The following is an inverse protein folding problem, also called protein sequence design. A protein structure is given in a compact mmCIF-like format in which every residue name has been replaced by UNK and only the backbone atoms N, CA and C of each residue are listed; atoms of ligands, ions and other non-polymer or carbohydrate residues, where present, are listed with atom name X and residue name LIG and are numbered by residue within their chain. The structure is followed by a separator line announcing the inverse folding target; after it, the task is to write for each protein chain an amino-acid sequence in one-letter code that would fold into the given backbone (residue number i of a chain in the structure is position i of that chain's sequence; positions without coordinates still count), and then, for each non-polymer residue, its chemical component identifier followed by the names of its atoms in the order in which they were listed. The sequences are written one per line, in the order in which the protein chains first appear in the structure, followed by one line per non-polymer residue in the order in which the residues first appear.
data_IF_545269132744
#
_entry.id   IF_545269132744
#
_cell.length_a   1.000
_cell.length_b   1.000
_cell.length_c   1.000
_cell.angle_alpha   90.00
_cell.angle_beta   90.00
_cell.angle_gamma   90.00
#
_symmetry.space_group_name_H-M   'P 1'
#
loop_
_entity.id
_entity.type
_entity.pdbx_description
1 polymer ?
#
# COMPACT_ATOMS: atom_id res chain seq x y z
N UNK A 1 -8.30 -39.37 62.89
CA UNK A 1 -6.76 -39.32 64.18
C UNK A 1 -5.70 -38.92 63.48
N UNK A 2 -4.41 -37.77 63.25
CA UNK A 2 -4.77 -36.36 64.15
C UNK A 2 -4.43 -35.43 63.08
N UNK A 3 -5.07 -34.37 62.91
CA UNK A 3 -5.00 -33.14 63.93
C UNK A 3 -3.31 -32.47 63.76
N UNK A 4 -3.19 -31.49 63.38
CA UNK A 4 -3.12 -30.41 63.69
C UNK A 4 -2.06 -29.72 64.13
N UNK A 5 -1.17 -28.87 63.61
CA UNK A 5 -0.91 -27.67 64.34
C UNK A 5 -0.06 -26.80 63.28
N UNK A 6 -0.31 -25.80 63.53
CA UNK A 6 0.54 -24.26 62.49
C UNK A 6 1.69 -23.91 63.44
N UNK A 7 2.16 -23.24 63.18
CA UNK A 7 3.53 -22.07 63.74
C UNK A 7 3.89 -20.74 62.88
N UNK A 8 2.94 -19.91 63.23
CA UNK A 8 3.71 -18.31 62.28
C UNK A 8 4.21 -17.79 63.58
N UNK A 9 5.89 -17.51 62.98
CA UNK A 9 6.04 -16.29 63.59
C UNK A 9 6.44 -15.09 62.58
N UNK A 10 6.74 -13.85 62.61
CA UNK A 10 6.84 -12.65 61.96
C UNK A 10 7.85 -11.98 62.60
N UNK A 11 8.78 -11.28 61.29
CA UNK A 11 9.71 -9.77 61.50
C UNK A 11 10.09 -9.41 59.88
N UNK A 12 10.33 -8.45 59.68
CA UNK A 12 10.21 -7.05 60.16
C UNK A 12 10.15 -6.09 59.04
N UNK A 13 9.54 -4.87 59.38
CA UNK A 13 9.29 -3.48 58.36
C UNK A 13 10.47 -3.30 58.06
N UNK A 14 11.00 -2.43 56.18
CA UNK A 14 11.10 -1.72 56.06
C UNK A 14 10.24 -0.44 55.29
N UNK A 15 10.23 0.85 55.88
CA UNK A 15 9.09 2.02 55.56
C UNK A 15 10.33 2.72 54.68
N UNK A 16 9.84 2.94 53.10
CA UNK A 16 10.40 3.98 52.68
C UNK A 16 9.23 4.77 52.03
N UNK A 17 9.72 5.97 52.34
CA UNK A 17 8.62 6.96 52.50
C UNK A 17 7.97 7.28 51.37
N UNK A 18 6.68 7.85 51.36
CA UNK A 18 6.02 8.72 50.23
C UNK A 18 6.30 10.10 50.29
N UNK A 19 6.32 10.97 49.43
CA UNK A 19 6.74 12.26 48.72
C UNK A 19 5.20 12.29 47.36
N UNK A 20 4.47 13.07 48.17
CA UNK A 20 3.40 13.84 46.91
C UNK A 20 3.88 15.15 46.43
N UNK A 21 3.71 15.23 44.80
CA UNK A 21 3.37 17.03 44.40
C UNK A 21 4.29 16.19 42.54
N UNK A 22 3.55 16.75 41.96
CA UNK A 22 2.84 17.79 41.13
C UNK A 22 2.00 17.22 40.23
N UNK A 23 0.74 17.67 39.96
CA UNK A 23 0.13 17.62 38.17
C UNK A 23 1.15 19.48 37.76
N UNK A 24 1.72 18.79 36.42
CA UNK A 24 2.18 19.53 35.84
C UNK A 24 1.32 19.38 34.53
N UNK A 25 -0.07 20.19 34.51
CA UNK A 25 -0.32 20.80 33.18
C UNK A 25 0.05 21.60 31.92
N UNK A 26 0.09 21.36 30.93
CA UNK A 26 0.54 21.55 29.92
C UNK A 26 1.79 22.11 29.43
N UNK A 27 2.12 22.83 28.17
CA UNK A 27 0.72 22.94 26.69
C UNK A 27 0.88 21.43 25.80
N UNK A 28 0.02 21.52 25.12
CA UNK A 28 -0.46 21.44 24.11
C UNK A 28 0.98 21.79 23.05
N UNK A 29 1.53 21.10 22.01
CA UNK A 29 1.97 21.70 21.46
C UNK A 29 1.01 21.08 20.25
N UNK A 30 0.61 21.85 19.40
CA UNK A 30 -0.25 22.10 18.54
C UNK A 30 0.63 21.55 16.98
N UNK A 31 0.68 20.60 16.74
CA UNK A 31 1.77 19.84 15.25
C UNK A 31 0.92 19.93 14.55
N UNK A 32 1.10 21.89 14.15
CA UNK A 32 0.83 22.13 12.98
C UNK A 32 1.08 20.99 11.48
N UNK A 33 0.31 20.81 10.48
CA UNK A 33 0.11 20.25 9.72
C UNK A 33 0.57 20.67 8.77
N UNK A 34 1.59 21.98 8.62
CA UNK A 34 1.93 22.82 7.28
C UNK A 34 1.61 21.73 6.31
N UNK A 35 0.97 21.92 5.36
CA UNK A 35 0.97 21.54 3.95
C UNK A 35 2.26 21.47 3.40
N UNK A 36 2.59 20.18 3.02
CA UNK A 36 3.22 19.83 1.80
C UNK A 36 3.15 20.64 1.10
N UNK A 37 4.78 21.50 0.96
CA UNK A 37 4.71 22.67 -0.07
C UNK A 37 4.53 21.59 -1.33
N UNK A 38 3.55 21.62 -2.11
CA UNK A 38 3.77 21.53 -3.26
C UNK A 38 4.55 22.31 -4.33
N UNK A 39 6.15 21.25 -4.84
CA UNK A 39 6.47 22.37 -5.85
C UNK A 39 5.75 23.21 -6.88
N UNK A 40 6.33 24.52 -5.82
CA UNK A 40 6.18 25.52 -7.04
C UNK A 40 6.72 25.40 -7.94
N UNK A 41 6.00 25.16 -9.33
CA UNK A 41 6.62 25.62 -10.84
C UNK A 41 6.10 27.63 -10.41
N UNK A 42 7.49 27.97 -10.72
CA UNK A 42 7.38 29.24 -10.55
C UNK A 42 6.42 29.83 -11.20
N UNK A 43 5.50 30.41 -11.22
CA UNK A 43 4.73 31.66 -12.06
C UNK A 43 5.73 32.69 -12.58
N UNK A 44 5.57 31.74 -14.16
CA UNK A 44 6.44 32.99 -15.10
C UNK A 44 5.51 33.86 -15.46
N UNK A 45 5.89 35.38 -15.09
CA UNK A 45 5.25 36.02 -15.34
C UNK A 45 4.72 36.60 -16.46
N UNK A 46 3.88 36.84 -16.61
CA UNK A 46 2.93 37.01 -18.04
C UNK A 46 4.41 37.90 -18.71
N UNK A 47 5.05 37.31 -19.30
CA UNK A 47 5.79 38.43 -20.32
C UNK A 47 5.44 38.12 -21.76
N UNK A 48 4.82 38.96 -22.57
CA UNK A 48 4.81 39.59 -23.12
C UNK A 48 6.15 40.14 -23.81
N UNK A 49 7.06 38.92 -24.54
CA UNK A 49 8.42 39.05 -24.97
C UNK A 49 8.60 38.64 -26.26
N UNK A 50 8.54 39.65 -27.10
CA UNK A 50 8.22 38.99 -28.85
C UNK A 50 10.00 39.00 -28.63
N UNK A 51 10.55 37.48 -28.74
CA UNK A 51 12.02 37.55 -29.25
C UNK A 51 12.01 35.82 -30.51
N UNK A 52 12.22 36.58 -31.40
CA UNK A 52 11.87 36.05 -32.82
C UNK A 52 13.09 34.84 -33.26
N UNK A 53 14.11 34.43 -32.22
CA UNK A 53 14.96 34.11 -32.72
C UNK A 53 15.25 32.47 -31.42
N UNK A 54 14.12 32.14 -31.56
CA UNK A 54 13.84 30.70 -30.80
C UNK A 54 12.65 30.09 -31.37
N UNK A 55 13.03 29.24 -32.68
CA UNK A 55 12.64 28.14 -33.74
C UNK A 55 12.13 27.05 -32.94
N UNK A 56 10.64 26.75 -32.56
CA UNK A 56 10.39 24.65 -32.42
C UNK A 56 11.44 24.18 -33.69
N UNK A 57 11.95 22.99 -33.49
CA UNK A 57 12.30 22.27 -34.94
C UNK A 57 11.17 21.52 -35.72
N UNK A 58 9.69 21.46 -34.86
CA UNK A 58 8.73 21.14 -35.74
C UNK A 58 7.64 22.90 -35.47
N UNK A 59 7.20 22.86 -36.43
CA UNK A 59 6.40 24.44 -36.78
C UNK A 59 4.93 24.43 -35.95
N UNK A 60 4.65 23.26 -35.26
CA UNK A 60 3.21 23.49 -34.51
C UNK A 60 3.62 23.99 -33.31
N UNK A 61 2.71 24.82 -32.92
CA UNK A 61 2.23 25.53 -31.88
C UNK A 61 2.09 24.43 -30.43
N UNK A 62 2.91 24.08 -29.88
CA UNK A 62 2.87 23.32 -28.65
C UNK A 62 1.84 23.37 -27.84
N UNK A 63 0.58 22.80 -28.34
CA UNK A 63 -0.69 22.76 -27.03
C UNK A 63 -0.50 22.05 -25.94
N UNK A 64 0.15 22.52 -24.76
CA UNK A 64 0.25 21.86 -23.42
C UNK A 64 -1.41 21.28 -23.26
N UNK A 65 -1.67 20.16 -23.28
CA UNK A 65 -3.01 20.11 -22.73
C UNK A 65 -2.49 19.72 -21.27
N UNK A 66 -3.48 20.21 -20.18
CA UNK A 66 -3.20 20.13 -18.98
C UNK A 66 -3.40 18.51 -18.41
N UNK A 67 -2.17 17.99 -17.73
CA UNK A 67 -2.27 17.05 -17.31
C UNK A 67 -4.13 16.56 -16.47
N UNK A 68 -4.27 15.46 -16.43
CA UNK A 68 -5.47 14.92 -15.62
C UNK A 68 -6.25 15.48 -14.54
N UNK A 69 -4.52 15.46 -13.81
CA UNK A 69 -4.43 15.61 -12.22
C UNK A 69 -4.55 17.42 -12.32
N UNK A 70 -4.03 18.02 -12.89
CA UNK A 70 -4.46 19.65 -13.13
C UNK A 70 -5.70 20.12 -13.38
N UNK A 71 -6.56 19.41 -14.16
CA UNK A 71 -7.49 19.99 -14.41
C UNK A 71 -8.80 20.57 -13.24
N UNK A 72 -9.21 21.65 -12.99
CA UNK A 72 -10.01 22.08 -12.21
C UNK A 72 -11.25 21.57 -12.36
N UNK A 73 -12.03 21.01 -11.29
CA UNK A 73 -13.34 20.21 -11.60
C UNK A 73 -14.43 21.70 -11.76
N UNK A 74 -15.00 21.20 -13.28
CA UNK A 74 -15.31 22.63 -13.76
C UNK A 74 -16.73 22.16 -14.27
N UNK A 75 -18.01 22.35 -13.96
CA UNK A 75 -19.62 21.89 -14.51
C UNK A 75 -19.68 20.47 -13.55
N UNK A 76 -21.26 21.00 -13.29
CA UNK A 76 -22.38 19.72 -12.31
C UNK A 76 -21.36 18.29 -12.88
N UNK A 77 -21.60 18.24 -14.15
CA UNK A 77 -21.32 16.69 -14.83
C UNK A 77 -20.10 16.15 -14.18
N UNK A 78 -19.18 16.87 -14.26
CA UNK A 78 -17.50 16.54 -13.47
C UNK A 78 -17.84 16.46 -12.11
N UNK A 79 -19.10 16.96 -11.53
CA UNK A 79 -18.59 16.37 -10.14
C UNK A 79 -19.36 15.57 -9.84
N UNK A 80 -20.36 14.79 -10.86
CA UNK A 80 -21.21 13.85 -10.41
C UNK A 80 -20.07 12.61 -11.09
N UNK A 81 -19.47 12.53 -11.79
CA UNK A 81 -18.44 11.62 -12.61
C UNK A 81 -17.82 11.50 -11.14
N UNK A 82 -17.24 12.38 -10.58
CA UNK A 82 -16.30 12.52 -9.47
C UNK A 82 -16.97 11.49 -8.38
N UNK A 83 -18.20 11.67 -7.71
CA UNK A 83 -18.79 11.64 -6.70
C UNK A 83 -19.05 9.41 -7.20
N UNK A 84 -19.50 9.19 -8.28
CA UNK A 84 -19.81 8.12 -8.92
C UNK A 84 -18.34 6.77 -9.06
N UNK A 85 -17.04 7.94 -9.32
CA UNK A 85 -15.34 7.25 -9.03
C UNK A 85 -15.35 7.02 -7.27
N UNK A 86 -15.30 8.06 -6.73
CA UNK A 86 -15.38 8.00 -5.15
C UNK A 86 -16.39 6.88 -4.77
N UNK A 87 -16.88 6.84 -4.97
CA UNK A 87 -18.00 5.35 -4.13
C UNK A 87 -17.54 4.37 -4.99
N UNK A 88 -17.07 4.15 -6.68
CA UNK A 88 -16.91 3.18 -6.74
C UNK A 88 -15.36 2.47 -6.51
N UNK A 89 -14.33 3.42 -6.42
CA UNK A 89 -13.29 3.71 -5.65
C UNK A 89 -13.37 2.88 -4.15
N UNK A 90 -14.19 3.68 -3.43
CA UNK A 90 -14.74 3.09 -1.97
C UNK A 90 -14.91 1.79 -1.85
N UNK A 91 -15.69 1.33 -2.66
CA UNK A 91 -16.09 -0.21 -2.59
C UNK A 91 -14.90 -1.17 -2.77
N UNK A 92 -14.25 -0.59 -3.93
CA UNK A 92 -13.07 -1.44 -4.04
C UNK A 92 -12.01 -1.49 -3.23
N UNK A 93 -11.70 -0.23 -2.63
CA UNK A 93 -10.97 -0.60 -1.63
C UNK A 93 -11.53 -1.11 0.17
N UNK A 94 -12.43 -0.83 -0.20
CA UNK A 94 -13.34 -1.54 1.20
C UNK A 94 -13.59 -3.26 1.49
N UNK A 95 -13.40 -3.95 0.19
CA UNK A 95 -13.97 -5.54 -0.26
C UNK A 95 -12.52 -5.99 -1.04
N UNK A 96 -11.20 -6.10 -0.26
CA UNK A 96 -9.95 -6.12 -0.57
C UNK A 96 -9.52 -7.82 -0.95
N UNK A 97 -10.08 -8.83 -1.69
CA UNK A 97 -9.72 -10.29 -1.79
C UNK A 97 -8.32 -10.65 -2.63
N UNK A 98 -7.46 -10.94 -2.02
CA UNK A 98 -6.18 -11.11 -2.16
C UNK A 98 -6.20 -12.28 -2.45
N UNK A 99 -5.82 -12.63 -3.18
CA UNK A 99 -5.35 -14.60 -3.76
C UNK A 99 -3.65 -14.44 -3.31
N UNK A 100 -4.02 -15.59 -2.21
CA UNK A 100 -1.87 -15.63 -1.64
C UNK A 100 -1.40 -16.45 -2.40
N UNK A 101 -0.60 -15.88 -2.76
CA UNK A 101 0.53 -17.03 -3.77
C UNK A 101 1.77 -17.22 -2.85
N UNK A 102 1.48 -17.92 -1.57
CA UNK A 102 2.56 -17.99 -0.96
C UNK A 102 3.80 -18.95 -1.12
N UNK A 103 4.48 -18.92 -1.79
CA UNK A 103 6.04 -19.78 -2.26
C UNK A 103 6.99 -20.12 -1.55
N UNK A 104 7.36 -19.50 -0.35
CA UNK A 104 8.27 -19.53 0.67
C UNK A 104 8.27 -18.66 1.94
N UNK A 105 9.68 -18.13 2.54
CA UNK A 105 9.05 -17.86 4.41
C UNK A 105 8.57 -16.52 4.02
N UNK A 106 8.03 -15.60 3.27
CA UNK A 106 7.64 -14.31 2.82
C UNK A 106 5.80 -14.81 3.29
N UNK A 107 5.45 -15.99 2.67
CA UNK A 107 4.02 -16.89 2.84
C UNK A 107 3.79 -16.73 4.34
N UNK A 108 4.63 -16.82 5.08
CA UNK A 108 4.44 -16.97 6.86
C UNK A 108 4.14 -15.46 7.56
N UNK A 109 4.70 -14.46 7.00
CA UNK A 109 4.55 -13.43 7.54
C UNK A 109 3.65 -12.78 6.92
N UNK A 110 2.85 -13.44 5.95
CA UNK A 110 1.73 -13.15 5.30
C UNK A 110 0.35 -13.69 6.05
N UNK A 111 0.88 -15.02 6.73
CA UNK A 111 -0.17 -15.54 7.60
C UNK A 111 -0.20 -14.71 8.99
N UNK A 112 1.37 -14.01 9.07
CA UNK A 112 0.95 -13.36 10.69
C UNK A 112 0.41 -11.72 10.58
N UNK A 113 -0.10 -11.42 9.24
CA UNK A 113 -1.28 -10.45 8.59
C UNK A 113 -2.50 -10.96 8.94
N UNK A 114 -2.81 -11.90 9.23
CA UNK A 114 -3.76 -12.74 9.17
C UNK A 114 -4.11 -13.37 10.86
N UNK A 115 -3.27 -13.08 11.67
CA UNK A 115 -3.27 -13.48 13.16
C UNK A 115 -4.03 -12.40 13.84
N UNK A 116 -4.49 -12.41 14.90
CA UNK A 116 -5.21 -12.00 15.41
C UNK A 116 -4.49 -10.21 16.14
N UNK A 117 -3.39 -10.05 16.38
CA UNK A 117 -2.40 -8.86 16.34
C UNK A 117 -2.90 -8.00 15.35
N UNK A 118 -2.78 -8.86 13.90
CA UNK A 118 -2.47 -7.49 12.95
C UNK A 118 -4.18 -7.52 12.12
N UNK A 119 -4.72 -8.52 12.19
CA UNK A 119 -6.43 -8.65 12.02
C UNK A 119 -6.21 -8.19 10.90
N UNK A 120 -6.06 -8.32 8.86
CA UNK A 120 -6.80 -7.45 8.14
C UNK A 120 -8.00 -8.00 7.93
N UNK A 121 -9.10 -9.14 8.53
CA UNK A 121 -10.30 -9.02 8.07
C UNK A 121 -10.99 -7.69 8.57
N UNK A 122 -10.68 -7.09 9.27
CA UNK A 122 -10.71 -5.88 9.93
C UNK A 122 -10.97 -4.53 8.85
N UNK A 123 -10.10 -5.11 7.94
CA UNK A 123 -9.89 -4.19 6.87
C UNK A 123 -10.41 -4.12 5.60
N UNK A 124 -11.81 -5.19 5.45
CA UNK A 124 -12.05 -5.93 4.31
C UNK A 124 -11.34 -6.69 3.30
N UNK A 125 -10.06 -7.20 3.89
CA UNK A 125 -9.51 -8.30 3.58
C UNK A 125 -9.35 -9.68 3.88
N UNK A 126 -9.65 -10.08 2.75
CA UNK A 126 -10.20 -12.00 3.28
C UNK A 126 -9.21 -12.45 1.79
N UNK A 127 -8.91 -13.67 2.47
CA UNK A 127 -8.11 -14.44 1.36
C UNK A 127 -9.06 -15.17 1.13
N UNK A 128 -8.80 -15.24 -0.65
CA UNK A 128 -9.46 -16.40 -1.65
C UNK A 128 -8.39 -17.26 -2.31
N UNK A 129 -8.38 -18.94 -2.21
CA UNK A 129 -7.99 -19.72 -2.57
C UNK A 129 -7.80 -19.39 -4.54
N UNK A 130 -9.30 -19.14 -4.61
CA UNK A 130 -9.41 -19.40 -6.31
C UNK A 130 -9.27 -17.76 -6.90
N UNK A 131 -8.34 -17.81 -7.96
CA UNK A 131 -7.87 -16.62 -8.69
C UNK A 131 -9.41 -16.15 -8.85
N UNK A 132 -10.22 -16.71 -9.96
CA UNK A 132 -11.13 -16.25 -10.56
C UNK A 132 -12.57 -14.74 -9.51
N UNK A 133 -12.15 -15.22 -8.36
CA UNK A 133 -12.75 -14.28 -7.22
C UNK A 133 -11.95 -13.25 -6.87
N UNK A 134 -10.77 -13.09 -7.30
CA UNK A 134 -9.85 -12.47 -6.43
C UNK A 134 -9.31 -10.93 -6.98
N UNK A 135 -9.12 -10.03 -6.80
CA UNK A 135 -8.57 -8.74 -7.27
C UNK A 135 -7.38 -8.42 -7.31
N UNK A 136 -6.59 -8.85 -6.30
CA UNK A 136 -5.57 -9.25 -5.90
C UNK A 136 -4.75 -9.88 -5.66
N UNK A 137 -3.25 -9.97 -6.45
CA UNK A 137 -2.55 -11.24 -5.92
C UNK A 137 -1.29 -10.73 -5.10
N UNK A 138 -1.12 -11.65 -4.60
CA UNK A 138 0.07 -11.17 -3.62
C UNK A 138 0.95 -12.28 -4.01
N UNK A 139 2.47 -11.96 -4.83
CA UNK A 139 3.66 -13.03 -4.66
C UNK A 139 4.67 -12.66 -4.01
N UNK A 140 4.30 -13.61 -2.80
CA UNK A 140 5.29 -14.04 -1.69
C UNK A 140 5.81 -14.91 -1.46
N UNK A 141 7.34 -14.77 -1.87
CA UNK A 141 8.37 -15.58 -2.05
C UNK A 141 9.11 -15.24 -3.15
N UNK A 142 10.12 -16.68 -3.36
CA UNK A 142 10.71 -16.87 -4.78
C UNK A 142 10.35 -17.53 -5.57
N UNK A 143 9.99 -16.79 -6.99
CA UNK A 143 9.27 -17.50 -8.45
C UNK A 143 10.40 -18.26 -8.91
N UNK A 144 10.74 -19.49 -9.05
CA UNK A 144 11.57 -20.55 -9.89
C UNK A 144 11.11 -20.20 -10.53
N UNK A 145 11.81 -20.12 -12.25
CA UNK A 145 12.09 -21.02 -13.93
C UNK A 145 10.31 -21.68 -14.15
N UNK A 146 10.67 -22.98 -13.10
CA UNK A 146 9.27 -23.77 -13.25
C UNK A 146 8.23 -23.09 -12.83
N UNK A 147 7.76 -22.21 -11.81
CA UNK A 147 6.36 -22.03 -11.19
C UNK A 147 5.89 -20.91 -12.01
N UNK A 148 6.98 -20.11 -12.80
CA UNK A 148 6.80 -18.94 -13.86
C UNK A 148 5.76 -18.86 -14.60
N UNK A 149 5.23 -19.84 -15.44
CA UNK A 149 4.13 -20.15 -16.24
C UNK A 149 2.92 -20.59 -15.42
N UNK A 150 2.97 -21.01 -14.19
CA UNK A 150 2.37 -21.47 -13.47
C UNK A 150 1.24 -20.13 -12.99
N UNK A 151 1.97 -19.14 -12.68
CA UNK A 151 2.07 -17.92 -12.11
C UNK A 151 1.03 -17.05 -13.07
N UNK A 152 1.17 -17.13 -14.41
CA UNK A 152 0.99 -16.08 -15.46
C UNK A 152 -0.17 -17.00 -15.87
N UNK A 153 -0.59 -18.17 -15.33
CA UNK A 153 -2.27 -18.85 -16.02
C UNK A 153 -3.10 -18.51 -14.54
N UNK A 154 -2.34 -17.96 -13.55
CA UNK A 154 -3.45 -18.04 -12.26
C UNK A 154 -3.24 -16.35 -12.45
N UNK A 155 -2.66 -15.54 -12.80
CA UNK A 155 -2.57 -13.93 -12.68
C UNK A 155 -4.23 -13.93 -14.14
N UNK A 156 -3.64 -14.51 -15.52
CA UNK A 156 -4.41 -15.18 -16.53
C UNK A 156 -5.85 -15.02 -16.22
N UNK A 157 -5.86 -16.01 -15.12
CA UNK A 157 -7.89 -16.50 -14.81
C UNK A 157 -8.47 -15.09 -13.81
N UNK A 158 -7.74 -14.05 -13.67
CA UNK A 158 -8.08 -13.46 -12.98
C UNK A 158 -9.47 -11.93 -13.01
N UNK A 159 -10.28 -11.81 -12.92
CA UNK A 159 -10.69 -11.09 -13.37
C UNK A 159 -10.33 -9.56 -13.50
N UNK A 160 -10.74 -8.38 -14.52
CA UNK A 160 -10.36 -7.34 -14.86
C UNK A 160 -11.48 -6.41 -13.47
N UNK A 161 -11.22 -5.38 -12.73
CA UNK A 161 -9.92 -4.88 -12.10
C UNK A 161 -9.30 -6.17 -11.60
N UNK A 162 -7.38 -6.37 -11.73
CA UNK A 162 -6.66 -6.80 -11.15
C UNK A 162 -5.35 -6.05 -10.69
N UNK A 163 -4.87 -5.92 -9.72
CA UNK A 163 -3.90 -5.28 -9.17
C UNK A 163 -2.44 -6.83 -8.66
N UNK A 164 -1.43 -6.04 -8.70
CA UNK A 164 -0.10 -7.52 -8.34
C UNK A 164 0.14 -6.43 -7.39
N UNK A 165 0.70 -7.73 -6.15
CA UNK A 165 1.76 -6.78 -5.09
C UNK A 165 2.77 -8.09 -4.98
N UNK A 166 3.82 -7.41 -5.70
CA UNK A 166 5.13 -8.24 -4.89
C UNK A 166 5.92 -7.95 -3.79
N UNK A 167 5.56 -9.64 -2.85
CA UNK A 167 5.88 -9.24 -1.21
C UNK A 167 7.71 -9.89 -1.01
N UNK A 168 8.16 -8.96 -0.47
CA UNK A 168 9.70 -9.96 -0.48
C UNK A 168 10.82 -9.80 -1.49
N UNK A 169 12.40 -9.87 -0.81
CA UNK A 169 13.22 -9.55 -2.37
C UNK A 169 13.29 -10.40 -3.18
N UNK A 170 13.21 -11.79 -3.01
CA UNK A 170 13.14 -12.77 -3.98
C UNK A 170 11.69 -12.18 -4.93
N UNK A 171 10.66 -11.54 -4.78
CA UNK A 171 9.43 -11.59 -5.34
C UNK A 171 10.03 -10.30 -6.17
N UNK A 172 10.37 -9.20 -5.64
CA UNK A 172 11.09 -7.68 -6.48
C UNK A 172 11.79 -8.02 -7.52
N UNK A 173 13.12 -8.58 -7.31
CA UNK A 173 14.16 -8.84 -8.07
C UNK A 173 15.04 -10.09 -8.16
N UNK A 174 14.52 -11.07 -7.69
CA UNK A 174 15.49 -12.35 -7.35
C UNK A 174 16.06 -12.64 -6.34
N UNK A 175 16.04 -11.03 -5.26
CA UNK A 175 16.44 -11.34 -3.88
C UNK A 175 17.98 -12.12 -3.40
N UNK A 176 17.95 -12.61 -2.40
CA UNK A 176 18.71 -13.49 -1.90
C UNK A 176 19.63 -14.34 -3.29
N UNK A 177 18.61 -14.89 -3.89
CA UNK A 177 18.36 -15.90 -5.26
C UNK A 177 19.09 -15.15 -6.21
N UNK A 178 19.43 -13.75 -6.85
CA UNK A 178 19.32 -13.59 -7.77
C UNK A 178 20.42 -13.90 -9.20
N UNK A 179 20.93 -14.26 -8.71
CA UNK A 179 22.29 -15.25 -9.49
C UNK A 179 22.07 -16.78 -9.21
N UNK A 180 20.82 -17.75 -8.70
CA UNK A 180 20.60 -18.85 -9.02
C UNK A 180 20.08 -18.91 -10.47
N UNK A 181 20.43 -20.32 -10.76
CA UNK A 181 20.14 -20.90 -12.38
C UNK A 181 18.76 -21.29 -12.45
N UNK A 182 17.90 -21.56 -11.21
CA UNK A 182 16.34 -21.57 -11.38
C UNK A 182 15.54 -20.42 -10.74
N UNK A 183 16.05 -19.56 -10.53
CA UNK A 183 14.84 -18.48 -9.71
C UNK A 183 14.98 -17.40 -11.10
N UNK A 184 13.94 -16.59 -11.28
CA UNK A 184 13.52 -15.48 -11.83
C UNK A 184 14.05 -14.36 -11.29
N UNK A 185 14.54 -13.37 -11.85
CA UNK A 185 14.66 -12.45 -10.91
C UNK A 185 13.68 -11.43 -11.13
N UNK A 186 12.53 -11.60 -10.80
CA UNK A 186 11.44 -10.99 -9.91
C UNK A 186 10.45 -11.36 -10.55
N UNK A 187 9.52 -11.19 -10.07
CA UNK A 187 8.03 -11.45 -10.82
C UNK A 187 7.25 -10.71 -11.61
N UNK A 188 8.01 -9.29 -12.03
CA UNK A 188 8.39 -8.36 -12.86
C UNK A 188 8.23 -8.60 -14.37
N UNK A 189 9.11 -9.26 -14.44
CA UNK A 189 9.25 -10.35 -15.74
C UNK A 189 8.04 -11.36 -16.25
N UNK A 190 7.07 -11.77 -15.66
CA UNK A 190 6.10 -12.58 -15.78
C UNK A 190 4.94 -12.02 -15.71
N UNK A 191 4.44 -11.04 -14.70
CA UNK A 191 3.38 -10.33 -14.18
C UNK A 191 3.61 -8.98 -13.93
N UNK A 192 2.56 -7.66 -14.63
CA UNK A 192 2.96 -6.49 -14.48
C UNK A 192 2.62 -6.52 -12.48
N UNK A 193 3.87 -5.87 -11.67
CA UNK A 193 3.61 -5.85 -10.51
C UNK A 193 3.08 -3.88 -10.52
N UNK A 194 2.15 -3.65 -9.74
CA UNK A 194 1.81 -2.63 -8.70
C UNK A 194 1.64 -1.58 -8.00
N UNK A 195 3.20 -2.93 -7.10
CA UNK A 195 3.09 -2.28 -5.57
C UNK A 195 4.69 -3.41 -5.07
N UNK A 196 5.86 -2.75 -4.89
CA UNK A 196 6.54 -3.48 -4.17
C UNK A 196 6.62 -3.38 -2.72
N UNK A 197 6.48 -4.52 -1.95
CA UNK A 197 7.13 -4.11 -0.19
C UNK A 197 8.37 -5.00 -0.61
N UNK A 198 9.31 -4.17 0.37
CA UNK A 198 10.35 -4.42 0.64
C UNK A 198 10.79 -5.58 1.94
N UNK A 199 11.77 -6.37 1.84
CA UNK A 199 11.88 -7.16 3.32
C UNK A 199 12.46 -8.38 2.78
N UNK A 200 13.02 -9.41 3.64
CA UNK A 200 13.40 -10.68 3.65
C UNK A 200 13.50 -11.30 5.07
N UNK A 201 12.13 -12.16 5.17
CA UNK A 201 10.59 -11.46 4.94
C UNK A 201 10.35 -10.06 5.11
N UNK A 202 9.75 -8.99 4.85
CA UNK A 202 8.93 -8.08 4.82
C UNK A 202 8.28 -8.50 6.33
N UNK A 203 7.75 -7.46 7.28
CA UNK A 203 7.16 -7.67 8.55
C UNK A 203 5.83 -7.34 8.27
N UNK A 204 4.58 -7.98 8.75
CA UNK A 204 3.41 -8.14 9.02
C UNK A 204 3.01 -6.33 8.61
N UNK A 205 3.50 -5.61 9.38
CA UNK A 205 3.17 -4.03 9.49
C UNK A 205 3.62 -3.17 8.13
N UNK A 206 4.90 -3.80 7.30
CA UNK A 206 5.59 -3.58 6.11
C UNK A 206 4.15 -4.16 5.02
N UNK A 207 3.70 -5.18 4.90
CA UNK A 207 2.94 -5.74 4.25
C UNK A 207 1.50 -5.01 4.39
N UNK A 208 1.12 -4.46 5.64
CA UNK A 208 0.13 -3.80 5.66
C UNK A 208 0.28 -2.44 4.98
N UNK A 209 1.28 -1.88 5.27
CA UNK A 209 1.29 -1.15 4.73
C UNK A 209 1.29 -0.87 3.09
N UNK A 210 1.73 -1.65 2.59
CA UNK A 210 1.72 -1.75 1.01
C UNK A 210 0.19 -2.09 0.43
N UNK A 211 -0.52 -2.97 1.54
CA UNK A 211 -2.01 -2.58 1.12
C UNK A 211 -2.36 -1.43 1.41
N UNK A 212 -2.25 -0.82 2.03
CA UNK A 212 -2.50 1.06 2.21
C UNK A 212 -2.20 1.49 1.11
N UNK A 213 -0.75 1.67 0.61
CA UNK A 213 -0.91 2.37 -0.49
C UNK A 213 -0.96 1.77 -1.76
N UNK A 214 -1.64 0.55 -1.92
CA UNK A 214 -2.49 0.01 -2.86
C UNK A 214 -3.82 0.59 -3.11
N UNK A 215 -4.43 0.85 -1.82
CA UNK A 215 -5.63 1.43 -1.68
C UNK A 215 -5.27 3.10 -1.96
N UNK A 216 -4.18 3.26 -1.40
CA UNK A 216 -4.39 4.91 -1.63
C UNK A 216 -4.20 5.33 -3.33
N UNK A 217 -3.52 4.08 -4.16
CA UNK A 217 -3.43 4.09 -5.61
C UNK A 217 -4.37 3.70 -6.47
N UNK A 218 -5.68 3.17 -5.49
CA UNK A 218 -6.98 2.68 -6.19
C UNK A 218 -7.72 4.10 -6.31
N UNK A 219 -7.63 4.68 -5.10
CA UNK A 219 -8.59 5.61 -4.41
C UNK A 219 -8.42 7.04 -5.37
N UNK A 220 -7.06 6.98 -5.94
CA UNK A 220 -6.98 7.88 -6.53
C UNK A 220 -7.16 7.19 -8.61
N UNK A 221 -7.81 6.39 -8.59
CA UNK A 221 -8.13 5.56 -10.33
C UNK A 221 -9.47 6.70 -10.38
N UNK A 222 -9.56 6.99 -12.09
CA UNK A 222 -10.31 7.83 -12.38
C UNK A 222 -10.67 7.25 -13.72
N UNK A 223 -12.11 6.17 -13.74
CA UNK A 223 -12.91 5.46 -14.38
C UNK A 223 -13.52 6.05 -15.48
N UNK A 224 -14.55 6.63 -14.74
CA UNK A 224 -15.76 7.48 -15.55
C UNK A 224 -15.24 8.66 -16.09
N UNK A 225 -14.60 9.41 -15.47
CA UNK A 225 -13.58 10.40 -16.09
C UNK A 225 -13.21 10.25 -17.01
N UNK A 226 -11.88 9.26 -17.32
CA UNK A 226 -11.53 8.82 -18.14
C UNK A 226 -12.34 8.41 -19.09
N UNK A 227 -12.96 7.52 -19.18
CA UNK A 227 -14.34 7.64 -20.14
C UNK A 227 -15.07 8.42 -21.06
N UNK A 228 -15.31 9.38 -19.71
CA UNK A 228 -15.75 11.15 -20.46
C UNK A 228 -14.78 11.45 -21.40
N UNK A 229 -13.76 11.21 -20.78
CA UNK A 229 -12.54 12.38 -21.77
C UNK A 229 -12.27 11.68 -23.35
N UNK A 230 -12.43 10.52 -23.36
CA UNK A 230 -12.44 9.75 -24.66
C UNK A 230 -13.80 10.22 -25.37
#
# INVERSE_FOLDING_TARGET
MMSLSRTVAPRALRAAQATPFLLRATPSASISSSASKSATSVPAPAQTSSDPSRLPVTGGRRREVPLASQEPKKGAMQYALTTLDQVANWARQGSLWPMTFGLACCAVEMMHLSTPRYDQDRLGIIFRASPRQSDVMIVAGTLTNKMAPALRQVYDQMPDPRWVVSMGSCANGGGYYHYSYSVTRGCDRIVPVDIYVPGCPPTAEALMYGMFQLQKKMRHTRITRMWYRK
#
